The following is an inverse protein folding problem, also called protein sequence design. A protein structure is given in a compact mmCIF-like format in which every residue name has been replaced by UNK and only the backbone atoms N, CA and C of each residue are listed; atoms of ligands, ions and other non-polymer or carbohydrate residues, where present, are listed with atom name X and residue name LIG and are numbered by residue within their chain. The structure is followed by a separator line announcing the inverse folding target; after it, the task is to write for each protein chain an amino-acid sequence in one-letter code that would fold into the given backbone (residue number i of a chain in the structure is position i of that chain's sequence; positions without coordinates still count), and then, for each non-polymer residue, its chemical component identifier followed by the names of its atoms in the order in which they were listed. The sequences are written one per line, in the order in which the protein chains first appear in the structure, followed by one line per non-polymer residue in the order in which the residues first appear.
data_IF_405264715465
#
_entry.id   IF_405264715465
#
_cell.length_a   1.000
_cell.length_b   1.000
_cell.length_c   1.000
_cell.angle_alpha   90.00
_cell.angle_beta   90.00
_cell.angle_gamma   90.00
#
_symmetry.space_group_name_H-M   'P 1'
#
loop_
_entity.id
_entity.type
_entity.pdbx_description
1 polymer ?
#
# COMPACT_ATOMS: atom_id res chain seq x y z
N UNK A 1 16.06 0.35 22.22
CA UNK A 1 15.71 -0.32 20.71
C UNK A 1 14.24 0.76 20.10
N UNK A 2 14.58 1.91 19.71
CA UNK A 2 13.02 2.44 18.99
C UNK A 2 12.17 1.52 18.23
N UNK A 3 10.82 1.35 19.08
CA UNK A 3 9.92 0.45 18.20
C UNK A 3 9.40 1.65 16.45
N UNK A 4 10.30 1.08 15.94
CA UNK A 4 10.18 1.42 14.44
C UNK A 4 7.94 1.08 14.18
N UNK A 5 6.97 1.56 14.35
CA UNK A 5 5.51 1.23 14.51
C UNK A 5 5.38 1.96 12.90
N UNK A 6 6.00 0.94 12.11
CA UNK A 6 5.97 1.59 10.68
C UNK A 6 4.37 0.40 10.15
N UNK A 7 3.33 1.16 9.72
CA UNK A 7 2.60 0.92 9.36
C UNK A 7 2.28 1.25 8.01
N UNK A 8 3.11 1.00 7.15
CA UNK A 8 3.21 1.22 5.75
C UNK A 8 1.14 1.36 4.58
N UNK A 9 1.06 2.16 4.68
CA UNK A 9 -0.42 2.50 3.60
C UNK A 9 -0.32 1.06 2.56
N UNK A 10 0.35 0.58 2.11
CA UNK A 10 0.56 -0.92 0.91
C UNK A 10 -0.16 -1.90 2.24
N UNK A 11 -0.07 -1.91 3.27
CA UNK A 11 -0.22 -3.41 3.97
C UNK A 11 -1.76 -3.11 4.61
N UNK A 12 -2.02 -1.42 4.98
CA UNK A 12 -3.76 -1.62 5.15
C UNK A 12 -4.74 -1.66 3.66
N UNK A 13 -4.04 -1.27 2.93
CA UNK A 13 -4.84 -1.65 1.61
C UNK A 13 -5.00 -2.90 1.27
N UNK A 14 -3.64 -3.89 1.11
CA UNK A 14 -3.99 -5.33 0.86
C UNK A 14 -4.82 -5.86 2.04
N UNK A 15 -4.90 -5.79 3.46
CA UNK A 15 -5.93 -6.11 4.56
C UNK A 15 -7.30 -5.96 3.96
N UNK A 16 -7.44 -4.61 3.33
CA UNK A 16 -9.38 -4.06 3.09
C UNK A 16 -9.41 -5.01 1.85
N UNK A 17 -8.63 -5.38 0.83
CA UNK A 17 -8.76 -6.25 -0.32
C UNK A 17 -8.91 -7.48 -0.15
N UNK A 18 -8.62 -7.93 1.29
CA UNK A 18 -9.03 -9.53 1.75
C UNK A 18 -9.93 -9.34 2.24
N UNK A 19 -10.71 -8.37 3.18
CA UNK A 19 -11.66 -8.40 3.76
C UNK A 19 -13.21 -8.16 2.56
N UNK A 20 -12.69 -7.39 1.96
CA UNK A 20 -13.70 -6.99 0.81
C UNK A 20 -13.92 -8.39 0.21
N UNK A 21 -13.27 -9.52 -0.18
CA UNK A 21 -13.54 -10.90 -0.93
C UNK A 21 -14.55 -11.89 0.18
N UNK A 22 -14.23 -11.49 1.18
CA UNK A 22 -15.02 -12.35 2.30
C UNK A 22 -16.35 -11.80 2.52
N UNK A 23 -16.51 -11.05 2.30
CA UNK A 23 -17.78 -9.82 2.47
C UNK A 23 -18.70 -10.42 1.27
N UNK A 24 -18.29 -10.21 -0.02
CA UNK A 24 -18.42 -10.58 -1.04
C UNK A 24 -18.94 -12.28 -0.99
N UNK A 25 -18.33 -13.38 -0.22
CA UNK A 25 -18.41 -14.40 -0.42
C UNK A 25 -20.01 -14.63 0.53
N UNK A 26 -19.48 -13.98 2.01
CA UNK A 26 -20.54 -13.92 2.89
C UNK A 26 -21.87 -13.49 2.34
N UNK A 27 -21.52 -12.34 1.35
CA UNK A 27 -22.84 -11.90 0.51
C UNK A 27 -23.82 -13.06 -0.46
N UNK A 28 -22.63 -13.91 -1.12
CA UNK A 28 -23.32 -14.49 -2.47
C UNK A 28 -23.67 -16.03 -0.90
N UNK A 29 -23.29 -16.27 0.00
CA UNK A 29 -23.69 -17.04 0.78
C UNK A 29 -25.16 -17.15 1.16
N UNK A 30 -25.78 -15.40 1.68
CA UNK A 30 -26.66 -15.10 2.19
C UNK A 30 -27.59 -14.68 1.05
N UNK A 31 -27.86 -14.91 -0.20
CA UNK A 31 -28.18 -15.07 -1.69
C UNK A 31 -28.97 -16.64 -1.39
N UNK A 32 -28.19 -17.27 -1.56
CA UNK A 32 -28.54 -18.94 -1.18
C UNK A 32 -29.46 -19.07 -0.31
N UNK A 33 -29.67 -18.45 1.04
CA UNK A 33 -30.62 -18.66 2.27
C UNK A 33 -31.89 -18.22 1.74
N UNK A 34 -32.02 -17.11 0.56
CA UNK A 34 -33.14 -16.34 0.39
C UNK A 34 -33.64 -17.41 -1.08
N UNK A 35 -33.67 -18.86 -1.36
CA UNK A 35 -34.25 -19.50 -2.19
C UNK A 35 -35.37 -18.96 -2.78
N UNK A 36 -36.26 -19.11 -1.78
CA UNK A 36 -37.95 -19.05 -1.93
C UNK A 36 -38.38 -17.85 -2.98
N UNK A 37 -37.51 -16.54 -3.04
CA UNK A 37 -37.45 -15.39 -3.72
C UNK A 37 -36.18 -15.40 -5.04
N UNK A 38 -36.79 -15.86 -6.32
CA UNK A 38 -35.98 -15.54 -7.32
C UNK A 38 -35.05 -14.64 -7.63
N UNK A 39 -35.89 -13.63 -7.54
CA UNK A 39 -35.19 -12.22 -7.88
C UNK A 39 -34.32 -11.51 -6.76
N UNK A 40 -35.10 -11.88 -5.77
CA UNK A 40 -34.08 -11.35 -4.71
C UNK A 40 -31.99 -12.38 -4.88
N UNK A 41 -32.58 -13.56 -4.95
CA UNK A 41 -31.07 -14.63 -4.80
C UNK A 41 -30.21 -13.87 -5.90
N UNK A 42 -30.47 -13.89 -7.25
CA UNK A 42 -30.01 -13.37 -8.74
C UNK A 42 -29.19 -12.20 -8.02
N UNK A 43 -30.13 -11.37 -7.60
CA UNK A 43 -29.57 -9.48 -6.99
C UNK A 43 -28.50 -10.09 -6.04
N UNK A 44 -28.74 -10.11 -5.07
CA UNK A 44 -27.51 -10.60 -4.05
C UNK A 44 -26.29 -11.68 -4.55
N UNK A 45 -26.35 -12.40 -5.90
CA UNK A 45 -25.48 -13.31 -6.44
C UNK A 45 -24.58 -12.04 -7.30
N UNK A 46 -25.08 -11.41 -8.06
CA UNK A 46 -24.81 -10.55 -9.24
C UNK A 46 -23.99 -9.49 -8.40
N UNK A 47 -24.41 -9.15 -6.87
CA UNK A 47 -23.72 -7.91 -6.51
C UNK A 47 -22.71 -8.55 -5.76
N UNK A 48 -22.68 -9.99 -5.42
CA UNK A 48 -21.61 -10.72 -4.49
C UNK A 48 -20.12 -10.50 -5.64
N UNK A 49 -20.40 -11.13 -6.96
CA UNK A 49 -19.60 -11.18 -7.64
C UNK A 49 -18.88 -9.60 -7.88
N UNK A 50 -19.51 -8.69 -8.88
CA UNK A 50 -19.17 -7.27 -8.27
C UNK A 50 -18.28 -6.74 -7.04
N UNK A 51 -18.33 -7.61 -6.19
CA UNK A 51 -17.58 -7.01 -4.71
C UNK A 51 -16.62 -8.10 -5.20
N UNK A 52 -16.29 -9.56 -5.63
CA UNK A 52 -15.27 -9.77 -5.70
C UNK A 52 -14.27 -9.17 -6.85
N UNK A 53 -15.00 -8.92 -7.88
CA UNK A 53 -14.34 -8.26 -9.35
C UNK A 53 -13.68 -6.78 -8.59
N UNK A 54 -14.28 -6.39 -8.00
CA UNK A 54 -13.68 -5.00 -7.33
C UNK A 54 -12.78 -5.06 -6.65
N UNK A 55 -12.64 -6.07 -6.18
CA UNK A 55 -11.06 -6.53 -5.22
C UNK A 55 -10.04 -7.52 -5.62
N UNK A 56 -10.26 -7.80 -6.90
CA UNK A 56 -9.25 -8.30 -7.54
C UNK A 56 -8.97 -6.83 -8.58
N UNK A 57 -9.70 -5.85 -9.13
CA UNK A 57 -8.90 -4.03 -9.37
C UNK A 57 -8.19 -4.11 -8.62
N UNK A 58 -8.31 -3.67 -7.38
CA UNK A 58 -8.00 -2.79 -6.06
C UNK A 58 -6.39 -3.52 -5.39
N UNK A 59 -6.54 -5.43 -5.61
CA UNK A 59 -5.59 -6.13 -5.68
C UNK A 59 -4.21 -5.79 -6.97
N UNK A 60 -4.88 -5.84 -8.25
CA UNK A 60 -4.04 -5.68 -9.56
C UNK A 60 -3.15 -4.11 -9.17
N UNK A 61 -3.90 -3.06 -9.15
CA UNK A 61 -3.65 -1.83 -8.85
C UNK A 61 -2.28 -1.69 -7.67
N UNK A 62 -2.33 -2.42 -6.55
CA UNK A 62 -1.21 -2.42 -5.39
C UNK A 62 0.05 -3.54 -6.24
N UNK A 63 -0.11 -4.44 -6.68
CA UNK A 63 0.40 -5.18 -7.20
C UNK A 63 1.32 -4.51 -8.45
N UNK A 64 0.41 -3.66 -9.42
CA UNK A 64 1.24 -2.84 -10.03
C UNK A 64 2.04 -1.55 -9.70
N UNK A 65 2.06 -1.25 -8.11
CA UNK A 65 3.01 -0.60 -7.48
C UNK A 65 3.79 -1.34 -7.00
N UNK A 66 3.66 -2.45 -6.30
CA UNK A 66 4.91 -3.49 -5.81
C UNK A 66 5.86 -3.85 -6.86
N UNK A 67 5.26 -3.60 -8.73
CA UNK A 67 6.11 -3.51 -9.77
C UNK A 67 6.99 -2.68 -9.67
N UNK A 68 7.03 -1.59 -9.42
CA UNK A 68 7.63 -0.22 -9.19
C UNK A 68 8.93 -0.12 -8.51
N UNK A 69 8.75 -0.63 -7.46
CA UNK A 69 9.84 -0.71 -6.36
C UNK A 69 11.53 -0.72 -6.85
N UNK A 70 12.09 -0.20 -6.64
CA UNK A 70 13.58 -0.28 -7.18
C UNK A 70 13.90 -1.14 -6.70
N UNK A 71 15.02 -2.08 -6.81
CA UNK A 71 15.99 -3.19 -5.93
C UNK A 71 16.85 -2.63 -5.61
N UNK A 72 17.39 -2.81 -4.61
CA UNK A 72 18.88 -2.10 -3.79
C UNK A 72 19.22 -3.05 -2.41
N UNK A 73 20.76 -3.13 -2.34
CA UNK A 73 21.06 -3.97 -1.38
C UNK A 73 21.20 -3.33 -0.17
N UNK A 74 20.94 -3.76 1.11
CA UNK A 74 20.97 -3.09 2.23
C UNK A 74 22.38 -3.24 2.89
N UNK A 75 22.99 -1.88 3.29
CA UNK A 75 24.30 -2.17 3.98
C UNK A 75 24.22 -2.91 5.12
N UNK A 76 23.49 -2.86 5.98
CA UNK A 76 23.24 -3.71 7.46
C UNK A 76 23.42 -5.25 7.50
N UNK A 77 22.51 -5.54 6.02
CA UNK A 77 22.01 -7.27 6.48
C UNK A 77 22.24 -7.87 4.92
N UNK A 78 22.54 -6.89 3.51
CA UNK A 78 23.37 -7.26 2.70
C UNK A 78 22.34 -8.30 1.74
N UNK A 79 21.03 -8.43 2.35
CA UNK A 79 19.66 -9.02 1.71
C UNK A 79 19.26 -7.88 0.49
N UNK A 80 18.94 -8.27 -0.56
CA UNK A 80 17.94 -7.40 -1.56
C UNK A 80 17.08 -7.19 -0.71
N UNK A 81 16.71 -5.96 -1.00
CA UNK A 81 15.59 -4.90 -0.82
C UNK A 81 14.57 -4.38 -1.57
N UNK A 82 13.53 -4.18 -2.04
CA UNK A 82 12.79 -3.11 -2.82
C UNK A 82 12.35 -2.14 -1.88
N UNK A 83 12.93 -0.51 -2.11
CA UNK A 83 12.17 0.52 -1.79
C UNK A 83 10.81 0.95 -2.80
N UNK A 84 9.73 1.40 -1.82
CA UNK A 84 8.39 1.86 -2.65
C UNK A 84 8.82 3.58 -2.86
N UNK A 85 9.62 4.09 -2.27
CA UNK A 85 9.74 5.42 -2.11
C UNK A 85 10.93 6.12 -1.97
N UNK A 86 10.94 7.03 -1.45
CA UNK A 86 12.34 7.88 -1.64
C UNK A 86 13.33 7.43 0.10
N UNK A 87 12.25 7.32 1.25
CA UNK A 87 12.34 7.08 2.59
C UNK A 87 11.38 5.79 2.55
N UNK A 88 12.06 4.43 2.76
CA UNK A 88 11.54 3.14 3.04
C UNK A 88 12.41 2.15 4.02
N UNK A 89 11.88 1.37 5.27
CA UNK A 89 12.18 0.26 5.60
C UNK A 89 12.91 -0.91 4.93
N UNK A 90 13.88 -1.30 5.27
CA UNK A 90 14.39 -2.76 5.15
C UNK A 90 13.66 -4.08 5.58
N UNK A 91 13.07 -4.59 4.49
CA UNK A 91 11.57 -5.25 4.92
C UNK A 91 12.43 -6.35 5.73
N UNK A 92 13.79 -6.48 5.76
CA UNK A 92 14.42 -7.61 6.77
C UNK A 92 15.02 -7.23 8.08
N UNK A 93 15.40 -6.19 8.32
CA UNK A 93 16.31 -5.96 9.25
C UNK A 93 15.61 -4.48 9.91
N UNK A 94 14.38 -4.01 9.06
CA UNK A 94 13.42 -2.65 9.59
C UNK A 94 14.58 -1.67 9.47
N UNK A 95 15.32 -1.62 9.22
CA UNK A 95 16.30 -0.02 8.97
C UNK A 95 16.10 0.45 8.38
N UNK A 96 15.89 2.03 8.58
CA UNK A 96 15.11 3.00 8.07
C UNK A 96 16.53 3.13 6.55
N UNK A 97 16.39 3.56 5.69
CA UNK A 97 17.12 3.68 5.02
C UNK A 97 16.47 4.48 3.35
N UNK A 98 17.36 6.01 2.90
CA UNK A 98 17.11 6.99 2.57
C UNK A 98 18.12 6.74 0.96
N UNK A 99 17.42 7.32 -0.45
CA UNK A 99 18.00 6.88 -1.49
C UNK A 99 18.55 8.28 -1.79
N UNK A 100 17.97 9.24 -1.09
CA UNK A 100 18.26 10.67 -1.17
C UNK A 100 19.21 11.46 -0.58
N UNK A 101 20.34 11.48 -0.93
CA UNK A 101 21.30 12.34 -0.38
C UNK A 101 20.99 13.64 0.24
N UNK A 102 19.86 14.42 0.33
CA UNK A 102 19.72 15.80 0.90
C UNK A 102 19.01 15.20 2.29
N UNK A 103 19.04 14.34 2.36
CA UNK A 103 18.20 13.18 3.59
C UNK A 103 19.12 12.77 4.46
N UNK A 104 20.30 12.50 4.43
CA UNK A 104 21.33 11.83 4.88
C UNK A 104 21.57 12.71 6.40
N UNK A 105 21.26 11.85 7.46
CA UNK A 105 21.36 12.94 9.07
C UNK A 105 20.15 13.33 9.36
N UNK A 106 18.87 12.71 8.67
CA UNK A 106 17.89 13.46 9.17
C UNK A 106 17.29 12.23 10.03
N UNK A 107 16.44 12.51 10.68
CA UNK A 107 15.38 11.34 11.20
C UNK A 107 14.30 10.54 10.11
N UNK A 108 14.26 9.17 10.64
CA UNK A 108 13.24 8.87 9.50
C UNK A 108 12.01 9.20 9.33
N UNK A 109 11.58 9.90 8.77
CA UNK A 109 9.94 10.19 8.82
C UNK A 109 9.49 9.88 7.16
N UNK A 110 7.76 8.96 7.49
CA UNK A 110 7.30 8.94 6.23
C UNK A 110 7.03 10.08 5.39
N UNK A 111 6.77 10.96 6.25
CA UNK A 111 6.36 12.07 5.60
C UNK A 111 7.14 12.58 4.31
N UNK A 112 8.17 12.69 4.64
CA UNK A 112 9.26 12.66 3.15
C UNK A 112 8.48 11.99 1.36
N UNK A 113 7.41 11.18 1.76
CA UNK A 113 7.13 10.29 0.80
C UNK A 113 5.87 10.88 0.33
N UNK A 114 5.56 11.98 0.86
CA UNK A 114 4.34 12.59 0.80
C UNK A 114 4.07 13.77 -0.65
N UNK A 115 3.50 13.98 -1.18
CA UNK A 115 4.16 15.11 -2.60
C UNK A 115 4.28 16.54 -2.41
N UNK A 116 3.27 17.04 -1.07
CA UNK A 116 3.30 18.07 -0.62
C UNK A 116 4.72 18.43 0.20
N UNK A 117 5.57 17.61 1.05
CA UNK A 117 7.00 18.10 0.93
C UNK A 117 7.60 17.59 0.02
N UNK A 118 7.75 17.24 -1.24
CA UNK A 118 7.92 17.60 -2.27
C UNK A 118 7.89 18.89 -3.17
N UNK A 119 6.81 19.15 -2.84
CA UNK A 119 6.52 20.87 -3.05
C UNK A 119 7.27 21.86 -2.81
N UNK A 120 7.23 21.68 -1.37
CA UNK A 120 7.88 22.46 -0.14
C UNK A 120 9.62 22.75 -0.34
N UNK A 121 9.89 21.11 -0.59
CA UNK A 121 11.23 21.23 -1.15
C UNK A 121 11.63 22.26 -2.46
N UNK A 122 11.07 21.97 -3.56
CA UNK A 122 11.23 22.46 -4.41
C UNK A 122 11.20 24.08 -4.60
N UNK A 123 10.26 24.58 -4.03
CA UNK A 123 9.89 26.47 -3.34
C UNK A 123 11.07 26.66 -2.96
N UNK A 124 11.72 25.63 -1.78
CA UNK A 124 12.77 26.03 -0.99
C UNK A 124 13.97 26.88 -1.34
N UNK A 125 14.30 25.67 -2.68
CA UNK A 125 15.04 25.26 -3.54
C UNK A 125 15.17 26.83 -4.27
N UNK A 126 14.23 27.36 -5.10
CA UNK A 126 13.64 28.35 -5.78
C UNK A 126 14.40 29.64 -5.48
N UNK A 127 14.05 29.67 -3.78
CA UNK A 127 14.09 30.79 -2.87
C UNK A 127 15.46 31.02 -2.32
N UNK A 128 16.17 30.33 -2.91
CA UNK A 128 18.12 30.39 -2.52
C UNK A 128 18.81 30.57 -3.63
N UNK A 129 17.92 30.38 -4.83
CA UNK A 129 18.28 30.54 -6.35
C UNK A 129 17.99 32.24 -6.80
N UNK A 130 17.15 32.75 -6.40
CA UNK A 130 16.94 34.28 -6.40
C UNK A 130 17.55 35.09 -5.35
#
# INVERSE_FOLDING_TARGET
MAQLVYSSKINKIRSFALILIFAGILLMYGGILTKKIEWLMVTFFILGVIMVVLSCVVYLWIGTLSLKAVPIVCPNCEKPTKMLGRVDACMHCKQPLTLDKNLEGKEFDEKYNTRKYNKELKARQINKDN
#
